data_IF_188230674843
#
_entry.id   IF_188230674843
#
_cell.length_a   1.000
_cell.length_b   1.000
_cell.length_c   1.000
_cell.angle_alpha   90.00
_cell.angle_beta   90.00
_cell.angle_gamma   90.00
#
_symmetry.space_group_name_H-M   'P 1'
#
loop_
_entity.id
_entity.type
_entity.pdbx_description
1 polymer ?
#
# COMPACT_ATOMS: atom_id res chain seq x y z
N UNK A 1 50.55 8.78 -20.37
CA UNK A 1 49.75 9.56 -21.17
C UNK A 1 48.77 9.67 -20.32
N UNK A 2 48.11 10.51 -19.01
CA UNK A 2 46.98 10.51 -17.93
C UNK A 2 45.73 10.81 -18.55
N UNK A 3 45.08 10.03 -18.96
CA UNK A 3 43.85 10.58 -19.71
C UNK A 3 42.81 11.33 -18.79
N UNK A 4 42.40 12.51 -18.48
CA UNK A 4 42.08 13.18 -17.83
C UNK A 4 40.44 13.52 -17.96
N UNK A 5 39.55 12.00 -17.20
CA UNK A 5 37.94 12.07 -17.05
C UNK A 5 37.81 13.36 -16.53
N UNK A 6 36.83 14.15 -16.49
CA UNK A 6 36.11 15.25 -16.22
C UNK A 6 35.39 14.01 -14.69
N UNK A 7 35.22 14.97 -13.57
CA UNK A 7 34.80 14.31 -12.97
C UNK A 7 33.03 13.91 -12.35
N UNK A 8 32.76 14.96 -13.49
CA UNK A 8 30.98 14.16 -13.40
C UNK A 8 31.20 12.52 -14.18
N UNK A 9 31.91 12.46 -15.50
CA UNK A 9 31.84 11.26 -15.89
C UNK A 9 32.26 10.13 -15.03
N UNK A 10 33.59 10.36 -13.72
CA UNK A 10 33.66 9.49 -13.01
C UNK A 10 32.35 9.28 -11.93
N UNK A 11 31.39 9.89 -11.18
CA UNK A 11 30.27 9.75 -10.87
C UNK A 11 29.38 9.23 -11.33
N UNK A 12 29.24 9.55 -12.68
CA UNK A 12 27.73 8.70 -13.65
C UNK A 12 28.34 7.33 -13.55
N UNK A 13 29.71 7.03 -13.55
CA UNK A 13 30.31 5.36 -13.67
C UNK A 13 30.18 4.68 -12.42
N UNK A 14 30.18 5.44 -11.40
CA UNK A 14 29.60 5.45 -10.23
C UNK A 14 28.77 4.59 -9.86
N UNK A 15 27.73 5.45 -10.22
CA UNK A 15 26.36 5.34 -10.19
C UNK A 15 25.62 3.96 -11.09
N UNK A 16 26.54 3.48 -11.86
CA UNK A 16 25.93 2.29 -12.63
C UNK A 16 26.57 0.94 -11.94
N UNK A 17 28.08 0.93 -11.71
CA UNK A 17 29.06 0.15 -11.02
C UNK A 17 29.04 0.05 -9.53
N UNK A 18 28.81 0.74 -8.83
CA UNK A 18 28.89 1.02 -6.93
C UNK A 18 27.52 1.21 -6.54
N UNK A 19 26.80 1.41 -6.42
CA UNK A 19 25.44 2.44 -6.50
C UNK A 19 26.04 3.01 -4.27
N UNK A 20 26.58 1.64 -4.00
CA UNK A 20 26.88 2.28 -2.22
C UNK A 20 27.70 3.49 -2.03
N UNK A 21 28.94 3.07 -2.81
CA UNK A 21 29.89 4.18 -3.09
C UNK A 21 29.87 5.20 -3.38
N UNK A 22 29.09 5.39 -4.46
CA UNK A 22 28.06 6.54 -5.32
C UNK A 22 27.15 7.65 -4.35
N UNK A 23 26.23 6.76 -3.20
CA UNK A 23 25.35 6.99 -2.42
C UNK A 23 26.54 7.81 -1.08
N UNK A 24 27.52 7.25 -0.81
CA UNK A 24 28.49 7.83 0.23
C UNK A 24 29.10 8.99 -0.25
N UNK A 25 29.88 8.62 -1.57
CA UNK A 25 30.93 9.71 -2.21
C UNK A 25 29.59 11.56 -1.75
N UNK A 26 28.37 11.21 -2.88
CA UNK A 26 27.09 12.16 -2.47
C UNK A 26 27.08 13.05 -1.22
N UNK A 27 26.57 11.91 -0.68
CA UNK A 27 26.61 11.99 1.00
C UNK A 27 27.71 13.15 1.65
N UNK A 28 28.92 12.67 1.51
CA UNK A 28 29.67 13.53 1.88
C UNK A 28 30.59 14.74 1.53
N UNK A 29 29.99 14.55 0.16
CA UNK A 29 30.07 16.10 -1.25
C UNK A 29 28.90 17.00 -0.73
N UNK A 30 27.67 16.38 -0.02
CA UNK A 30 26.37 17.60 0.51
C UNK A 30 27.14 18.16 1.61
N UNK A 31 27.68 17.17 3.05
CA UNK A 31 28.34 17.98 3.84
C UNK A 31 29.16 18.43 3.85
N UNK A 32 29.91 18.74 3.08
CA UNK A 32 31.02 19.19 2.96
C UNK A 32 30.85 20.44 1.74
N UNK A 33 29.90 20.67 1.22
CA UNK A 33 29.19 21.72 0.62
C UNK A 33 29.68 22.16 -1.09
N UNK A 34 30.05 20.77 -1.24
CA UNK A 34 30.94 20.54 -2.45
C UNK A 34 29.95 20.15 -4.39
N UNK A 35 29.17 21.10 -4.02
CA UNK A 35 27.69 21.28 -4.64
C UNK A 35 27.94 21.37 -6.18
N UNK A 36 29.48 21.46 -6.37
CA UNK A 36 30.10 21.76 -8.14
C UNK A 36 30.23 20.38 -8.46
N UNK A 37 30.98 19.66 -7.49
CA UNK A 37 30.89 17.98 -7.94
C UNK A 37 29.60 17.12 -7.76
N UNK A 38 28.72 18.18 -7.13
CA UNK A 38 27.69 16.47 -7.16
C UNK A 38 26.79 16.16 -8.26
N UNK A 39 26.41 15.04 -8.66
CA UNK A 39 25.74 14.13 -9.99
C UNK A 39 24.67 14.75 -9.43
N UNK A 40 24.13 15.82 -9.73
CA UNK A 40 22.73 16.31 -9.90
C UNK A 40 21.98 15.70 -10.42
N UNK A 41 21.89 14.90 -11.55
CA UNK A 41 20.98 14.55 -12.73
C UNK A 41 20.57 13.45 -11.81
N UNK A 42 21.49 12.78 -11.45
CA UNK A 42 21.01 11.18 -10.14
C UNK A 42 20.38 10.81 -9.09
N UNK A 43 21.15 12.43 -8.31
CA UNK A 43 20.05 12.64 -7.22
C UNK A 43 19.20 13.04 -7.13
N UNK A 44 18.76 13.44 -8.21
CA UNK A 44 17.55 13.92 -8.50
C UNK A 44 16.15 12.63 -8.43
N UNK A 45 17.10 11.88 -9.67
CA UNK A 45 16.49 10.25 -10.09
C UNK A 45 16.00 9.72 -9.10
N UNK A 46 16.63 9.71 -7.75
CA UNK A 46 17.08 9.06 -7.18
C UNK A 46 15.91 9.84 -5.70
N UNK A 47 15.86 10.68 -5.78
CA UNK A 47 15.02 11.35 -4.70
C UNK A 47 13.34 11.42 -5.02
N UNK A 48 13.20 10.87 -6.53
CA UNK A 48 12.23 11.35 -7.29
C UNK A 48 11.55 9.58 -7.06
N UNK A 49 12.48 8.88 -7.17
CA UNK A 49 12.39 6.94 -6.89
C UNK A 49 11.85 6.89 -5.24
N UNK A 50 12.71 7.75 -4.63
CA UNK A 50 12.31 7.11 -3.29
C UNK A 50 10.94 7.99 -3.15
N UNK A 51 10.62 9.18 -3.13
CA UNK A 51 8.74 9.67 -3.42
C UNK A 51 8.00 8.73 -3.87
N UNK A 52 8.06 7.97 -4.85
CA UNK A 52 7.16 6.83 -5.77
C UNK A 52 7.51 5.93 -4.93
N UNK A 53 8.38 5.32 -4.51
CA UNK A 53 8.31 4.15 -3.56
C UNK A 53 7.34 4.04 -2.83
N UNK A 54 7.61 5.07 -1.54
CA UNK A 54 6.31 5.56 -0.59
C UNK A 54 5.08 5.62 -1.16
N UNK A 55 4.86 5.95 -2.07
CA UNK A 55 3.29 5.74 -2.55
C UNK A 55 3.11 4.41 -2.99
N UNK A 56 4.00 3.80 -3.75
CA UNK A 56 4.07 2.43 -3.98
C UNK A 56 3.59 1.62 -3.55
N UNK A 57 4.16 1.82 -1.67
CA UNK A 57 3.79 0.95 -0.96
C UNK A 57 2.64 0.98 -0.10
N UNK A 58 2.29 2.34 0.00
CA UNK A 58 0.58 2.91 0.49
C UNK A 58 -0.19 2.06 -0.67
N UNK A 59 -0.38 1.71 -2.12
CA UNK A 59 -1.26 1.13 -3.06
C UNK A 59 -1.07 0.04 -3.04
N UNK A 60 0.13 -0.43 -2.94
CA UNK A 60 0.68 -2.06 -2.60
C UNK A 60 -0.80 -2.75 -1.11
N UNK A 61 -0.05 -1.96 -0.10
CA UNK A 61 -1.12 -2.31 0.91
C UNK A 61 -2.77 -2.16 1.40
N UNK A 62 -3.22 -0.90 0.02
CA UNK A 62 -4.24 -0.59 -0.01
C UNK A 62 -4.86 -1.76 -0.73
N UNK A 63 -4.17 -2.23 -1.65
CA UNK A 63 -4.31 -3.26 -2.76
C UNK A 63 -5.46 -4.23 -1.87
N UNK A 64 -4.40 -5.06 -0.84
CA UNK A 64 -5.04 -6.18 -0.50
C UNK A 64 -5.60 -6.69 0.63
N UNK A 65 -5.24 -4.93 1.57
CA UNK A 65 -6.81 -4.36 2.64
C UNK A 65 -7.97 -4.74 2.15
N UNK A 66 -8.44 -3.93 0.98
CA UNK A 66 -9.96 -3.19 0.41
C UNK A 66 -10.24 -4.87 -0.53
N UNK A 67 -9.57 -5.46 -0.72
CA UNK A 67 -9.66 -7.02 -1.23
C UNK A 67 -10.04 -7.95 -0.33
N UNK A 68 -10.05 -7.55 1.06
CA UNK A 68 -9.97 -8.76 1.76
C UNK A 68 -11.17 -7.80 2.84
N UNK A 69 -11.60 -6.91 2.68
CA UNK A 69 -12.73 -5.82 2.80
C UNK A 69 -13.77 -6.36 2.31
N UNK A 70 -13.60 -6.61 0.81
CA UNK A 70 -14.40 -6.76 -0.16
C UNK A 70 -14.92 -8.04 0.26
N UNK A 71 -13.66 -9.52 0.37
CA UNK A 71 -14.23 -10.91 0.67
C UNK A 71 -15.20 -10.31 2.03
N UNK A 72 -14.84 -10.12 2.97
CA UNK A 72 -15.88 -9.94 4.01
C UNK A 72 -16.92 -9.70 4.22
N UNK A 73 -17.28 -8.47 3.50
CA UNK A 73 -18.18 -8.14 2.76
C UNK A 73 -19.58 -9.03 2.16
N UNK A 74 -18.69 -9.71 0.88
CA UNK A 74 -19.34 -10.29 0.04
C UNK A 74 -19.98 -11.61 0.23
N UNK A 75 -18.96 -12.16 0.97
CA UNK A 75 -18.88 -13.63 1.61
C UNK A 75 -19.10 -13.87 3.50
N UNK A 76 -20.32 -13.02 3.39
CA UNK A 76 -20.68 -13.19 5.19
C UNK A 76 -20.52 -15.03 5.45
N UNK A 77 -21.41 -15.54 4.24
CA UNK A 77 -21.83 -17.18 4.85
C UNK A 77 -20.31 -18.15 4.45
N UNK A 78 -19.24 -17.47 4.55
CA UNK A 78 -17.29 -18.34 4.73
C UNK A 78 -17.46 -18.57 6.01
N UNK A 79 -16.94 -19.45 6.08
CA UNK A 79 -16.01 -20.27 7.42
C UNK A 79 -15.55 -19.60 8.14
N UNK A 80 -15.67 -19.47 9.75
CA UNK A 80 -15.00 -18.27 10.14
C UNK A 80 -13.24 -18.48 10.25
N UNK A 81 -12.87 -20.02 10.01
CA UNK A 81 -10.99 -19.54 9.86
C UNK A 81 -11.10 -18.91 8.31
N UNK A 82 -12.22 -19.08 7.83
CA UNK A 82 -11.73 -18.02 6.31
C UNK A 82 -11.33 -16.58 6.87
N UNK A 83 -12.41 -16.05 6.91
CA UNK A 83 -12.90 -14.68 8.06
C UNK A 83 -11.88 -14.39 8.78
N UNK A 84 -11.16 -15.29 9.87
CA UNK A 84 -10.44 -14.50 10.81
C UNK A 84 -8.94 -14.58 9.92
N UNK A 85 -8.49 -15.56 8.73
CA UNK A 85 -7.36 -14.73 8.02
C UNK A 85 -7.53 -14.17 7.71
N UNK A 86 -8.48 -13.51 6.59
CA UNK A 86 -8.74 -12.13 5.64
C UNK A 86 -8.99 -10.81 6.91
N UNK A 87 -9.65 -11.17 8.43
CA UNK A 87 -9.42 -10.08 9.27
C UNK A 87 -7.89 -9.70 9.71
N UNK A 88 -7.32 -11.02 9.74
CA UNK A 88 -5.59 -10.83 10.22
C UNK A 88 -4.62 -9.85 8.82
N UNK A 89 -5.12 -10.34 7.47
CA UNK A 89 -4.37 -9.58 6.53
C UNK A 89 -5.33 -8.54 6.61
N UNK A 90 -6.38 -8.05 6.82
CA UNK A 90 -6.84 -6.56 6.49
C UNK A 90 -6.09 -5.79 8.21
N UNK A 91 -5.99 -6.45 9.19
CA UNK A 91 -5.27 -5.90 10.29
C UNK A 91 -3.98 -5.59 9.91
N UNK A 92 -3.44 -6.49 9.28
CA UNK A 92 -1.57 -6.11 8.76
C UNK A 92 -1.58 -4.96 8.40
N UNK A 93 -2.62 -5.19 7.19
CA UNK A 93 -1.88 -4.38 5.70
C UNK A 93 -2.82 -2.46 6.12
N UNK A 94 -3.62 -2.63 7.45
CA UNK A 94 -3.98 -1.78 7.60
C UNK A 94 -2.85 -0.83 8.85
N UNK A 95 -2.58 -1.51 9.25
CA UNK A 95 -1.46 -0.87 10.58
C UNK A 95 0.02 -0.69 9.37
N UNK A 96 0.03 -1.14 8.62
CA UNK A 96 1.19 -0.88 7.97
C UNK A 96 0.77 0.31 7.22
N UNK A 97 -0.47 0.82 7.05
CA UNK A 97 -0.40 2.02 6.09
C UNK A 97 -0.69 3.15 7.46
N UNK A 98 -1.60 2.95 8.35
CA UNK A 98 -1.18 4.16 9.47
C UNK A 98 -0.25 4.21 10.24
N UNK A 99 1.14 3.21 10.36
CA UNK A 99 2.53 3.56 10.41
C UNK A 99 2.91 4.25 8.72
N UNK A 100 2.87 3.97 8.03
CA UNK A 100 3.19 5.29 6.52
C UNK A 100 2.55 6.67 6.72
N UNK A 101 1.50 6.43 7.23
CA UNK A 101 1.01 8.08 7.12
C UNK A 101 0.97 8.80 8.46
N UNK A 102 1.71 7.87 9.56
CA UNK A 102 2.24 8.79 10.50
C UNK A 102 3.85 9.33 10.71
N UNK A 103 4.48 8.17 9.68
CA UNK A 103 5.71 8.72 8.96
C UNK A 103 6.02 9.54 7.75
N UNK A 104 5.03 9.52 7.34
CA UNK A 104 5.07 10.66 5.95
C UNK A 104 3.82 10.84 6.04
N UNK A 105 3.57 11.78 6.83
CA UNK A 105 2.06 12.71 6.67
C UNK A 105 1.67 13.53 5.24
N UNK A 106 2.55 13.52 4.55
CA UNK A 106 2.59 14.22 3.20
C UNK A 106 1.60 12.96 2.49
N UNK A 107 1.69 11.31 2.86
CA UNK A 107 0.55 10.59 2.36
C UNK A 107 -0.74 10.90 2.38
N UNK A 108 -1.42 11.71 3.45
CA UNK A 108 -2.73 11.50 3.26
C UNK A 108 -3.68 12.15 2.63
N UNK A 109 -2.41 13.21 2.34
CA UNK A 109 -3.19 14.19 0.92
C UNK A 109 -3.59 13.26 -0.13
N UNK A 110 -3.01 11.68 -0.69
CA UNK A 110 -2.78 11.25 -1.80
C UNK A 110 -4.23 9.75 -1.59
N UNK A 111 -4.41 9.99 -0.29
CA UNK A 111 -5.33 8.38 0.01
C UNK A 111 -6.70 8.23 -1.03
N UNK A 112 -7.34 9.57 -0.78
CA UNK A 112 -8.19 9.40 -1.63
C UNK A 112 -8.03 9.22 -3.15
N UNK A 113 -7.37 9.40 -3.49
CA UNK A 113 -6.53 9.24 -5.00
C UNK A 113 -5.88 8.20 -5.74
N UNK A 114 -5.25 7.52 -4.52
CA UNK A 114 -4.64 6.31 -4.25
C UNK A 114 -5.77 5.24 -4.04
N UNK A 115 -6.80 5.41 -3.11
CA UNK A 115 -8.10 4.27 -3.19
C UNK A 115 -8.70 4.39 -4.65
N UNK A 116 -9.14 5.28 -5.01
CA UNK A 116 -9.39 4.99 -6.44
C UNK A 116 -8.90 4.66 -7.61
N UNK A 117 -7.43 4.93 -7.30
CA UNK A 117 -6.67 4.42 -8.75
C UNK A 117 -6.36 3.01 -8.26
N UNK A 118 -6.25 2.17 -7.01
CA UNK A 118 -5.92 0.71 -6.88
C UNK A 118 -6.91 0.08 -6.74
N UNK A 119 -8.36 0.35 -6.43
CA UNK A 119 -9.64 -0.32 -6.28
C UNK A 119 -10.17 -1.34 -7.48
N UNK A 120 -10.10 -0.89 -8.65
CA UNK A 120 -9.71 -2.25 -9.77
C UNK A 120 -9.11 -3.09 -9.65
N UNK A 121 -8.05 -3.48 -9.15
CA UNK A 121 -6.86 -4.28 -8.86
C UNK A 121 -7.36 -5.09 -7.70
N UNK A 122 -7.57 -3.72 -6.80
CA UNK A 122 -8.74 -4.95 -5.08
C UNK A 122 -9.63 -5.70 -5.35
N UNK A 123 -10.93 -5.12 -6.32
CA UNK A 123 -11.67 -6.12 -6.44
C UNK A 123 -11.41 -6.71 -7.63
N UNK A 124 -10.42 -7.12 -8.83
CA UNK A 124 -9.58 -8.23 -9.22
C UNK A 124 -9.26 -9.29 -8.71
N UNK A 125 -8.30 -9.14 -7.41
CA UNK A 125 -7.78 -9.66 -6.33
C UNK A 125 -8.73 -10.33 -5.90
N UNK A 126 -9.95 -9.72 -5.22
CA UNK A 126 -11.10 -10.33 -4.51
C UNK A 126 -11.92 -11.37 -5.50
N UNK A 127 -12.13 -10.94 -6.34
CA UNK A 127 -13.10 -11.74 -7.57
C UNK A 127 -11.90 -13.36 -7.52
N UNK A 128 -10.68 -12.96 -7.83
CA UNK A 128 -9.85 -14.01 -7.99
C UNK A 128 -9.62 -15.11 -7.14
N UNK A 129 -9.66 -14.60 -6.09
CA UNK A 129 -9.57 -15.14 -4.44
C UNK A 129 -10.99 -16.21 -4.13
N UNK A 130 -11.58 -15.08 -4.30
CA UNK A 130 -13.33 -16.05 -4.15
C UNK A 130 -13.72 -17.46 -5.21
N UNK A 131 -13.13 -16.87 -6.64
CA UNK A 131 -13.31 -18.35 -7.41
C UNK A 131 -12.48 -19.06 -6.93
N UNK A 132 -11.35 -19.06 -6.01
CA UNK A 132 -10.86 -19.88 -5.49
C UNK A 132 -10.87 -20.88 -4.22
N UNK A 133 -12.66 -20.71 -3.88
CA UNK A 133 -12.58 -21.24 -2.98
C UNK A 133 -13.09 -22.52 -2.99
N UNK A 134 -12.50 -22.90 -2.01
CA UNK A 134 -12.92 -24.89 -1.54
C UNK A 134 -13.72 -24.90 -0.76
N UNK A 135 -14.04 -26.17 -0.31
CA UNK A 135 -14.88 -27.02 0.82
C UNK A 135 -15.93 -26.24 0.86
N UNK A 136 -16.68 -26.68 -0.35
CA UNK A 136 -18.55 -26.31 -0.25
C UNK A 136 -18.71 -25.05 0.11
N UNK A 137 -17.81 -23.82 0.02
CA UNK A 137 -17.87 -22.50 0.13
C UNK A 137 -18.58 -21.76 -1.39
N UNK A 138 -19.63 -21.37 -1.06
CA UNK A 138 -20.69 -20.80 -1.97
C UNK A 138 -19.34 -19.48 -2.99
N UNK A 139 -19.08 -19.79 -3.87
CA UNK A 139 -18.41 -18.69 -5.17
C UNK A 139 -19.19 -17.62 -5.60
N UNK A 140 -18.58 -16.29 -5.49
CA UNK A 140 -19.78 -15.11 -5.35
C UNK A 140 -19.62 -14.87 -6.58
N UNK A 141 -20.62 -14.17 -7.56
CA UNK A 141 -20.36 -13.99 -8.63
C UNK A 141 -19.58 -12.17 -9.01
N UNK A 142 -18.98 -12.54 -10.30
CA UNK A 142 -18.32 -11.21 -10.57
C UNK A 142 -19.35 -9.80 -10.12
N UNK A 143 -20.98 -10.01 -10.44
CA UNK A 143 -21.30 -8.86 -10.45
C UNK A 143 -21.93 -8.51 -9.06
N UNK A 144 -21.49 -9.08 -8.17
CA UNK A 144 -21.55 -8.95 -6.16
C UNK A 144 -20.59 -8.05 -6.01
N UNK A 145 -19.66 -7.90 -6.27
CA UNK A 145 -18.44 -6.65 -6.29
C UNK A 145 -18.81 -5.45 -6.88
N UNK A 146 -18.96 -4.40 -6.03
CA UNK A 146 -19.42 -3.48 -6.56
C UNK A 146 -18.35 -2.89 -7.62
N UNK A 147 -18.79 -2.00 -8.20
CA UNK A 147 -18.33 -1.65 -9.54
C UNK A 147 -16.84 -0.26 -9.37
N UNK A 148 -18.14 0.56 -8.23
CA UNK A 148 -17.17 1.44 -7.01
C UNK A 148 -16.65 0.91 -5.65
N UNK A 149 -15.64 1.47 -5.27
CA UNK A 149 -15.47 1.24 -4.13
C UNK A 149 -16.49 1.81 -2.94
N UNK A 150 -17.07 0.70 -2.08
CA UNK A 150 -17.69 0.52 -1.38
C UNK A 150 -17.41 1.21 0.38
N UNK A 151 -16.39 1.67 0.40
CA UNK A 151 -15.63 1.74 1.83
C UNK A 151 -15.21 3.29 1.38
N UNK A 152 -15.70 3.86 2.68
CA UNK A 152 -14.98 5.46 2.99
C UNK A 152 -13.54 5.03 3.19
N UNK A 153 -12.66 6.70 3.25
CA UNK A 153 -11.11 6.26 3.66
C UNK A 153 -11.06 6.28 5.26
N UNK A 154 -12.53 6.95 6.23
CA UNK A 154 -12.07 6.69 7.51
C UNK A 154 -12.53 5.20 7.81
N UNK A 155 -13.38 4.57 7.28
CA UNK A 155 -13.82 3.16 7.40
C UNK A 155 -12.16 2.11 6.87
N UNK A 156 -11.85 2.44 5.85
CA UNK A 156 -10.64 1.78 5.04
C UNK A 156 -9.67 1.88 6.42
N UNK A 157 -9.59 3.18 7.33
CA UNK A 157 -8.54 3.22 8.05
C UNK A 157 -9.10 3.19 9.74
N UNK A 158 -9.78 2.98 9.96
CA UNK A 158 -11.20 2.42 11.39
C UNK A 158 -10.29 1.02 11.25
N UNK A 159 -9.74 0.77 12.49
CA UNK A 159 -8.82 -0.65 13.18
C UNK A 159 -10.32 -1.23 13.78
N UNK A 160 -11.82 -0.83 13.90
CA UNK A 160 -12.92 -1.95 14.45
C UNK A 160 -13.55 -2.31 12.95
N UNK A 161 -13.06 -1.45 12.02
CA UNK A 161 -14.11 -2.06 11.11
C UNK A 161 -13.62 -2.98 10.25
N UNK A 162 -14.77 -4.07 9.87
CA UNK A 162 -14.23 -5.36 9.55
C UNK A 162 -14.85 -5.97 8.00
N UNK A 163 -15.89 -4.21 7.28
CA UNK A 163 -16.18 -4.33 5.96
C UNK A 163 -17.70 -4.59 5.83
N UNK A 164 -18.32 -4.76 7.04
CA UNK A 164 -19.81 -4.56 7.25
C UNK A 164 -19.95 -3.86 8.21
N UNK A 165 -20.80 -2.59 8.43
CA UNK A 165 -21.55 -1.81 9.31
C UNK A 165 -22.42 -3.00 10.17
N UNK A 166 -22.03 -2.97 11.90
CA UNK A 166 -22.57 -3.70 12.65
C UNK A 166 -23.52 -2.46 13.07
N UNK A 167 -24.94 -3.17 12.53
CA UNK A 167 -26.19 -2.40 13.11
C UNK A 167 -26.46 -3.20 14.35
N UNK A 168 -26.43 -2.01 15.55
CA UNK A 168 -26.12 -2.28 17.30
C UNK A 168 -27.95 -2.79 17.41
N UNK A 169 -28.85 -2.90 16.10
CA UNK A 169 -29.93 -2.93 16.42
C UNK A 169 -30.54 -4.72 16.28
N UNK A 170 -29.54 -6.05 16.52
CA UNK A 170 -29.38 -6.84 16.32
C UNK A 170 -29.17 -8.07 17.66
N UNK A 171 -28.73 -7.07 18.78
CA UNK A 171 -28.75 -7.76 20.02
C UNK A 171 -30.07 -7.50 20.90
N UNK A 172 -30.67 -9.04 20.57
CA UNK A 172 -31.79 -8.69 21.72
C UNK A 172 -31.47 -8.53 22.77
N UNK A 173 -31.98 -7.71 23.64
CA UNK A 173 -31.94 -7.18 25.09
C UNK A 173 -31.80 -8.01 25.99
N UNK A 174 -31.26 -8.66 26.94
CA UNK A 174 -31.58 -9.65 27.47
C UNK A 174 -32.25 -9.48 28.64
N UNK A 175 -32.75 -8.38 28.66
CA UNK A 175 -33.41 -7.90 30.20
C UNK A 175 -34.90 -7.23 29.56
N UNK A 176 -35.53 -8.39 29.08
CA UNK A 176 -37.27 -8.13 28.78
C UNK A 176 -37.40 -8.70 29.57
N UNK A 177 -38.54 -8.89 30.61
CA UNK A 177 -39.46 -10.05 31.38
C UNK A 177 -39.96 -10.71 30.94
#
# INVERSE_FOLDING_TARGET
MTIFVPEQTKSTLLYENDFELWLEQTINQLKSQQFEQLDIEHLIEELTDLGKSNKRSLESNLIILIAHLLKLKIQQDAPEMMKSSWLDSVSEHRQRILYDLEEIPSLKSHLETAIAKVYPSSRKLAIKEGKRAKFGVRVPLEKEYPLDCPFTVEQILDEDFEGVEFNHDDHPNPLTP
#
